data_IF_503009919097
#
_entry.id   IF_503009919097
#
_cell.length_a   1.000
_cell.length_b   1.000
_cell.length_c   1.000
_cell.angle_alpha   90.00
_cell.angle_beta   90.00
_cell.angle_gamma   90.00
#
_symmetry.space_group_name_H-M   'P 1'
#
loop_
_entity.id
_entity.type
_entity.pdbx_description
1 polymer ?
#
# COMPACT_ATOMS: atom_id res chain seq x y z
N UNK A 1 9.72 20.78 8.81
CA UNK A 1 8.73 19.92 8.50
C UNK A 1 7.30 20.44 9.44
N UNK A 2 6.15 20.78 8.99
CA UNK A 2 5.36 20.88 10.14
C UNK A 2 4.76 19.49 10.16
N UNK A 3 4.26 18.88 11.17
CA UNK A 3 3.71 17.28 11.57
C UNK A 3 2.60 17.56 10.24
N UNK A 4 2.48 16.80 9.80
CA UNK A 4 0.22 16.58 9.58
C UNK A 4 -0.49 16.62 10.52
N UNK A 5 -0.72 17.64 10.55
CA UNK A 5 -1.78 17.80 11.96
C UNK A 5 -3.04 16.71 10.96
N UNK A 6 -3.01 15.86 11.93
CA UNK A 6 -4.20 15.05 11.86
C UNK A 6 -6.09 15.82 12.42
N UNK A 7 -5.65 16.72 12.40
CA UNK A 7 -6.52 18.04 13.68
C UNK A 7 -8.06 17.69 12.47
N UNK A 8 -8.29 17.40 11.09
CA UNK A 8 -8.74 17.97 10.85
C UNK A 8 -9.71 16.07 10.71
N UNK A 9 -9.07 15.03 11.11
CA UNK A 9 -9.63 13.88 11.45
C UNK A 9 -10.42 13.66 12.88
N UNK A 10 -11.55 14.72 12.97
CA UNK A 10 -12.17 14.34 14.04
C UNK A 10 -13.17 13.39 13.84
N UNK A 11 -13.35 12.35 13.27
CA UNK A 11 -14.04 11.58 12.68
C UNK A 11 -14.12 10.44 14.06
N UNK A 12 -14.89 10.01 14.72
CA UNK A 12 -15.05 8.80 15.65
C UNK A 12 -14.16 8.04 15.25
N UNK A 13 -13.02 8.32 16.54
CA UNK A 13 -12.20 6.80 16.59
C UNK A 13 -12.78 5.23 17.41
N UNK A 14 -13.75 6.15 17.57
CA UNK A 14 -14.67 4.57 18.18
C UNK A 14 -15.96 4.69 17.77
N UNK A 15 -16.99 3.36 18.06
CA UNK A 15 -18.10 3.50 17.64
C UNK A 15 -18.91 3.32 15.63
N UNK A 16 -19.72 2.55 15.85
CA UNK A 16 -20.01 2.72 14.12
C UNK A 16 -19.85 1.22 13.66
N UNK A 17 -19.40 1.07 12.21
CA UNK A 17 -18.66 0.51 11.52
C UNK A 17 -17.03 -0.09 12.06
N UNK A 18 -16.61 0.81 12.49
CA UNK A 18 -14.98 0.54 13.37
C UNK A 18 -14.82 -0.49 13.53
N UNK A 19 -13.91 -1.22 13.39
CA UNK A 19 -13.47 -2.46 14.32
C UNK A 19 -12.24 -2.65 14.71
N UNK A 20 -11.12 -2.11 13.97
CA UNK A 20 -9.90 -1.92 14.09
C UNK A 20 -9.84 -0.52 13.83
N UNK A 21 -8.99 0.10 14.32
CA UNK A 21 -8.88 2.21 14.56
C UNK A 21 -7.32 2.25 14.40
N UNK A 22 -7.18 3.98 14.84
CA UNK A 22 -5.89 4.15 14.77
C UNK A 22 -4.92 3.21 16.31
N UNK A 23 -3.84 2.82 15.57
CA UNK A 23 -3.11 2.47 16.95
C UNK A 23 -2.92 0.83 16.86
N UNK A 24 -3.41 0.05 15.65
CA UNK A 24 -3.26 -1.01 14.70
C UNK A 24 -2.69 -0.93 14.21
N UNK A 25 -1.95 -2.33 13.50
CA UNK A 25 -1.18 -2.56 12.19
C UNK A 25 -2.03 -2.27 11.28
N UNK A 26 -3.21 -2.59 10.98
CA UNK A 26 -4.28 -2.11 10.19
C UNK A 26 -5.64 -1.62 10.16
N UNK A 27 -6.08 -0.35 9.70
CA UNK A 27 -7.66 -0.27 9.72
C UNK A 27 -8.40 -1.12 9.34
N UNK A 28 -9.76 -1.56 9.97
CA UNK A 28 -11.00 -2.43 9.39
C UNK A 28 -11.98 -1.99 9.91
N UNK A 29 -13.15 -2.46 9.37
CA UNK A 29 -14.74 -1.69 9.01
C UNK A 29 -15.48 -2.68 8.81
N UNK A 30 -16.43 -2.99 9.27
CA UNK A 30 -17.74 -3.42 9.21
C UNK A 30 -18.73 -3.54 8.53
N UNK A 31 -18.36 -4.50 7.45
CA UNK A 31 -19.21 -4.14 5.94
C UNK A 31 -20.28 -4.80 5.96
N UNK A 32 -20.86 -5.66 7.05
CA UNK A 32 -22.00 -6.26 7.14
C UNK A 32 -21.99 -7.48 6.80
N UNK A 33 -22.94 -8.52 7.55
CA UNK A 33 -23.23 -10.26 6.90
C UNK A 33 -22.13 -10.96 7.60
N UNK A 34 -21.63 -10.04 9.32
CA UNK A 34 -20.42 -10.78 10.04
C UNK A 34 -18.84 -10.22 9.12
N UNK A 35 -18.49 -9.71 7.94
CA UNK A 35 -17.28 -9.74 7.40
C UNK A 35 -17.21 -8.75 7.79
N UNK A 36 -15.40 -8.14 8.07
CA UNK A 36 -14.76 -6.62 8.45
C UNK A 36 -13.99 -6.87 6.86
N UNK A 37 -14.08 -5.45 6.58
CA UNK A 37 -12.74 -5.20 5.58
C UNK A 37 -11.31 -4.63 6.14
N UNK A 38 -10.84 -5.35 6.03
CA UNK A 38 -9.68 -4.75 6.63
C UNK A 38 -8.37 -3.90 5.43
N UNK A 39 -7.87 -3.13 5.60
CA UNK A 39 -6.97 -2.71 4.62
C UNK A 39 -5.99 -1.73 5.29
N UNK A 40 -4.35 -1.83 4.28
CA UNK A 40 -3.11 -1.01 4.44
C UNK A 40 -3.11 -0.37 3.89
N UNK A 41 -2.49 0.59 3.72
CA UNK A 41 -1.61 1.08 3.00
C UNK A 41 -0.06 2.04 3.20
N UNK A 42 0.61 2.03 3.01
CA UNK A 42 2.36 2.23 3.10
C UNK A 42 2.93 3.22 1.63
N UNK A 43 3.93 3.62 2.00
CA UNK A 43 4.75 4.29 0.85
C UNK A 43 6.13 4.31 1.17
N UNK A 44 6.93 3.39 -0.29
CA UNK A 44 7.98 3.27 -0.19
C UNK A 44 8.60 4.44 -1.61
N UNK A 45 9.55 5.10 -1.00
CA UNK A 45 10.14 6.49 -1.74
C UNK A 45 11.24 5.61 -1.62
N UNK A 46 12.61 6.21 -0.48
CA UNK A 46 13.97 6.14 -0.75
C UNK A 46 14.91 4.75 -1.11
N UNK A 47 14.02 4.05 -0.78
CA UNK A 47 14.28 2.52 -1.03
C UNK A 47 13.94 2.03 -2.16
N UNK A 48 12.95 2.34 -3.10
CA UNK A 48 12.70 2.13 -4.35
C UNK A 48 13.13 2.99 -4.98
N UNK A 49 13.73 4.37 -4.76
CA UNK A 49 14.74 5.35 -5.59
C UNK A 49 16.26 3.92 -5.96
N UNK A 50 16.46 3.60 -4.73
CA UNK A 50 17.98 2.94 -4.87
C UNK A 50 17.66 1.66 -5.22
N UNK A 51 17.02 1.10 -4.54
CA UNK A 51 16.98 -0.76 -5.11
C UNK A 51 15.32 -0.61 -5.42
N UNK A 52 14.99 -0.65 -6.98
CA UNK A 52 13.73 -0.46 -7.33
C UNK A 52 12.63 -1.87 -7.12
N UNK A 53 13.09 -3.00 -7.32
CA UNK A 53 12.59 -3.78 -7.12
C UNK A 53 12.39 -4.57 -5.68
N UNK A 54 13.66 -4.51 -4.88
CA UNK A 54 13.29 -4.57 -3.66
C UNK A 54 12.62 -3.98 -2.86
N UNK A 55 12.86 -2.80 -3.21
CA UNK A 55 12.35 -1.90 -1.92
C UNK A 55 10.35 -1.75 -2.39
N UNK A 56 10.41 -2.01 -3.92
CA UNK A 56 8.38 -2.32 -3.85
C UNK A 56 8.15 -3.30 -3.37
N UNK A 57 8.86 -4.46 -3.72
CA UNK A 57 8.85 -5.75 -3.21
C UNK A 57 8.30 -5.86 -1.63
N UNK A 58 9.64 -4.62 -0.74
CA UNK A 58 9.68 -4.70 0.75
C UNK A 58 8.25 -3.57 0.99
N UNK A 59 7.69 -3.23 0.03
CA UNK A 59 6.42 -2.32 0.62
C UNK A 59 5.32 -3.03 0.39
N UNK A 60 5.33 -3.87 -0.38
CA UNK A 60 4.09 -4.92 -0.88
C UNK A 60 4.39 -6.04 0.52
N UNK A 61 5.76 -6.58 0.98
CA UNK A 61 5.52 -7.47 1.75
C UNK A 61 5.47 -6.88 3.72
N UNK A 62 5.27 -5.32 3.56
CA UNK A 62 4.94 -4.78 4.63
C UNK A 62 3.65 -4.84 5.02
N UNK A 63 3.02 -4.40 4.32
CA UNK A 63 1.47 -4.15 4.40
C UNK A 63 1.16 -5.60 4.59
N UNK A 64 1.38 -6.28 3.36
CA UNK A 64 0.77 -7.97 4.19
C UNK A 64 0.95 -8.44 5.33
N UNK A 65 2.31 -8.52 5.90
CA UNK A 65 3.36 -8.86 7.17
C UNK A 65 1.46 -8.05 8.21
N UNK A 66 2.17 -6.80 8.41
CA UNK A 66 0.91 -6.05 8.90
C UNK A 66 -0.66 -6.49 9.00
N UNK A 67 -0.95 -7.10 8.21
CA UNK A 67 -2.14 -7.79 7.37
C UNK A 67 -2.32 -9.13 8.39
N UNK A 68 -1.47 -10.08 8.14
CA UNK A 68 -0.99 -11.12 9.29
C UNK A 68 -1.39 -10.92 10.36
N UNK A 69 -0.65 -9.89 10.72
CA UNK A 69 -0.38 -9.73 12.15
C UNK A 69 -2.26 -8.99 12.75
N UNK A 70 -3.08 -8.93 12.40
CA UNK A 70 -4.11 -8.58 12.59
C UNK A 70 -4.94 -10.06 12.20
N UNK A 71 -4.49 -10.96 12.16
CA UNK A 71 -4.79 -12.59 11.60
C UNK A 71 -5.98 -12.31 10.45
N UNK A 72 -5.98 -11.57 9.55
CA UNK A 72 -6.81 -11.07 8.50
C UNK A 72 -6.04 -11.88 6.93
N UNK A 73 -6.41 -12.25 6.15
CA UNK A 73 -6.56 -12.59 4.97
C UNK A 73 -6.49 -12.12 3.57
N UNK A 74 -5.24 -11.76 3.07
CA UNK A 74 -5.40 -10.32 1.97
C UNK A 74 -5.93 -11.59 0.61
N UNK A 75 -6.79 -10.88 0.09
CA UNK A 75 -7.81 -10.99 -0.73
C UNK A 75 -6.98 -10.14 -2.49
N UNK A 76 -6.80 -8.69 -2.07
CA UNK A 76 -6.01 -7.77 -2.65
C UNK A 76 -4.91 -7.39 -2.96
N UNK A 77 -4.40 -6.45 -3.57
CA UNK A 77 -3.87 -5.62 -4.02
C UNK A 77 -3.72 -4.47 -4.65
N UNK A 78 -3.41 -3.39 -4.26
CA UNK A 78 -3.73 -2.01 -4.95
C UNK A 78 -2.23 -1.55 -4.65
N UNK A 79 -2.11 -0.48 -6.24
CA UNK A 79 -0.92 0.65 -5.71
C UNK A 79 -1.18 1.97 -6.65
N UNK A 80 -0.32 2.53 -5.86
CA UNK A 80 -0.92 3.92 -6.46
C UNK A 80 1.25 4.34 -6.51
N UNK A 81 1.47 4.64 -8.11
CA UNK A 81 2.96 4.65 -8.65
C UNK A 81 2.95 6.35 -8.79
N UNK A 82 4.26 6.96 -8.68
CA UNK A 82 5.05 8.19 -8.73
C UNK A 82 6.08 8.08 -9.32
N UNK A 83 6.69 8.30 -10.94
CA UNK A 83 7.54 8.31 -11.33
C UNK A 83 7.39 9.61 -12.46
N UNK A 84 9.24 10.13 -11.99
CA UNK A 84 9.61 11.24 -13.36
C UNK A 84 8.66 11.48 -14.59
N UNK A 85 9.59 12.31 -15.77
CA UNK A 85 9.28 11.88 -16.87
C UNK A 85 9.31 10.52 -17.79
N UNK A 86 8.15 9.56 -17.93
CA UNK A 86 8.24 8.51 -18.83
C UNK A 86 9.10 8.45 -20.46
N UNK A 87 9.53 9.54 -20.61
CA UNK A 87 10.52 9.44 -21.65
C UNK A 87 12.29 9.19 -21.49
N UNK A 88 12.41 9.56 -19.96
CA UNK A 88 13.64 9.03 -19.26
C UNK A 88 14.04 7.90 -18.66
N UNK A 89 15.39 7.89 -19.30
CA UNK A 89 15.60 6.73 -19.51
C UNK A 89 15.75 5.41 -17.69
N UNK A 90 15.99 7.09 -16.59
CA UNK A 90 15.86 7.06 -15.32
C UNK A 90 14.79 6.20 -14.97
N UNK A 91 13.51 7.53 -15.28
CA UNK A 91 12.24 7.00 -15.03
C UNK A 91 12.08 5.24 -15.59
N UNK A 92 12.13 4.87 -16.76
CA UNK A 92 11.28 3.72 -17.00
C UNK A 92 11.96 2.63 -16.38
N UNK A 93 13.57 2.74 -15.76
CA UNK A 93 14.08 2.30 -14.88
C UNK A 93 13.28 1.65 -13.94
N UNK A 94 13.24 2.97 -13.09
CA UNK A 94 12.60 2.58 -11.98
C UNK A 94 11.23 1.70 -11.57
N UNK A 95 10.38 2.36 -13.10
CA UNK A 95 9.43 2.04 -13.03
C UNK A 95 9.13 0.23 -13.27
N UNK A 96 9.94 0.03 -14.40
CA UNK A 96 10.02 -1.66 -15.09
C UNK A 96 10.19 -2.20 -13.60
N UNK A 97 11.33 -1.56 -12.84
CA UNK A 97 11.76 -2.35 -11.94
C UNK A 97 10.90 -2.85 -10.30
N UNK A 98 9.94 -1.39 -10.41
CA UNK A 98 9.24 -1.78 -8.98
C UNK A 98 7.86 -2.28 -9.52
N UNK A 99 7.76 -2.22 -10.95
CA UNK A 99 6.14 -3.21 -11.05
C UNK A 99 6.86 -4.46 -11.05
N UNK A 100 7.46 -5.07 -11.42
CA UNK A 100 8.50 -6.38 -11.20
C UNK A 100 8.55 -6.67 -9.95
N UNK A 101 8.65 -5.94 -8.84
CA UNK A 101 9.25 -6.25 -7.67
C UNK A 101 7.76 -6.26 -6.76
N UNK A 102 6.31 -5.55 -7.39
CA UNK A 102 5.42 -5.80 -6.60
C UNK A 102 4.82 -6.64 -6.98
N UNK A 103 4.76 -7.07 -8.50
CA UNK A 103 4.45 -8.64 -9.19
C UNK A 103 4.92 -9.71 -8.67
N UNK A 104 6.01 -10.01 -8.51
CA UNK A 104 6.81 -10.94 -7.78
C UNK A 104 6.57 -10.82 -6.50
N UNK A 105 6.88 -10.16 -5.56
CA UNK A 105 5.93 -10.60 -4.25
C UNK A 105 4.38 -11.14 -3.98
N UNK A 106 3.88 -10.38 -4.54
CA UNK A 106 2.11 -10.46 -4.58
C UNK A 106 2.13 -12.24 -5.33
N UNK A 107 2.97 -12.35 -6.54
CA UNK A 107 2.94 -13.69 -7.18
C UNK A 107 2.93 -14.83 -5.94
N UNK A 108 4.23 -14.73 -5.67
CA UNK A 108 5.00 -15.18 -4.41
C UNK A 108 4.06 -15.70 -3.20
N UNK A 109 3.19 -14.93 -3.52
CA UNK A 109 2.05 -15.50 -1.80
C UNK A 109 0.58 -15.49 -2.79
N UNK A 110 0.42 -15.57 -4.07
CA UNK A 110 -1.31 -15.77 -4.52
C UNK A 110 -1.77 -14.64 -4.21
N UNK A 111 -1.53 -13.33 -3.95
CA UNK A 111 -2.57 -12.36 -3.98
C UNK A 111 -2.14 -12.13 -5.22
N UNK A 112 -3.07 -11.27 -5.90
CA UNK A 112 -3.16 -10.25 -7.07
C UNK A 112 -3.33 -9.02 -7.11
N UNK A 113 -2.59 -8.53 -7.83
CA UNK A 113 -2.52 -7.18 -7.88
C UNK A 113 -3.89 -6.49 -9.14
N UNK A 114 -4.72 -6.02 -8.11
CA UNK A 114 -6.02 -5.89 -9.05
C UNK A 114 -6.60 -4.31 -9.55
N UNK A 115 -5.93 -3.81 -8.96
CA UNK A 115 -6.15 -2.25 -9.89
C UNK A 115 -5.07 -1.09 -9.43
N UNK A 116 -5.19 0.19 -9.37
CA UNK A 116 -3.94 1.25 -8.84
C UNK A 116 -4.21 2.10 -9.98
N UNK A 117 -3.11 3.23 -9.27
CA UNK A 117 -2.71 4.40 -10.89
C UNK A 117 -1.06 4.89 -10.84
N UNK A 118 -1.31 5.42 -12.08
CA UNK A 118 0.08 5.62 -11.87
C UNK A 118 0.50 6.96 -12.85
N UNK A 119 1.33 7.80 -12.18
CA UNK A 119 1.22 9.51 -12.55
C UNK A 119 2.63 9.82 -12.63
N UNK A 120 3.17 10.45 -13.51
CA UNK A 120 4.72 10.64 -13.91
C UNK A 120 4.80 12.52 -13.93
N UNK A 121 5.32 12.72 -12.83
CA UNK A 121 5.81 14.33 -12.73
C UNK A 121 7.00 14.07 -12.28
N UNK A 122 7.82 15.31 -12.85
CA UNK A 122 9.38 15.80 -12.68
C UNK A 122 9.76 16.09 -11.59
N UNK A 123 9.38 15.87 -10.38
CA UNK A 123 9.88 15.87 -8.84
C UNK A 123 10.06 14.59 -8.60
N UNK A 124 9.51 13.13 -9.26
CA UNK A 124 10.15 12.44 -8.73
C UNK A 124 11.24 11.50 -9.74
N UNK A 125 11.52 12.08 -10.82
CA UNK A 125 12.47 11.78 -11.49
C UNK A 125 13.95 11.28 -10.98
N UNK A 126 14.35 11.19 -9.77
CA UNK A 126 15.38 10.73 -8.78
C UNK A 126 15.00 9.90 -7.99
N UNK A 127 13.41 10.29 -7.32
CA UNK A 127 12.64 9.94 -6.49
C UNK A 127 11.56 9.45 -5.85
N UNK A 128 11.41 7.89 -7.16
CA UNK A 128 10.10 7.42 -7.38
C UNK A 128 9.16 7.60 -6.16
N UNK A 129 8.43 7.21 -5.81
CA UNK A 129 7.32 6.76 -4.86
C UNK A 129 5.78 5.45 -4.89
N UNK A 130 6.33 4.73 -4.78
CA UNK A 130 5.60 3.40 -4.53
C UNK A 130 4.78 3.31 -3.44
N UNK A 131 3.47 3.72 -3.72
CA UNK A 131 2.64 3.45 -2.89
C UNK A 131 1.67 1.70 -2.82
N UNK A 132 1.63 1.09 -1.72
CA UNK A 132 1.05 -0.11 -1.79
C UNK A 132 0.02 -0.61 -0.56
N UNK A 133 -0.91 -0.86 -1.21
CA UNK A 133 -2.28 -1.30 -0.26
C UNK A 133 -2.77 -2.65 -0.55
N UNK A 134 -3.31 -2.61 0.54
CA UNK A 134 -3.58 -4.36 1.04
C UNK A 134 -5.03 -4.53 1.57
N UNK A 135 -6.35 -5.13 0.73
CA UNK A 135 -7.45 -5.11 1.10
C UNK A 135 -7.36 -6.57 1.67
N UNK A 136 -8.38 -7.00 2.58
CA UNK A 136 -8.50 -8.14 3.07
C UNK A 136 -9.95 -8.29 3.73
N UNK A 137 -10.34 -9.54 3.44
CA UNK A 137 -11.39 -9.97 4.60
C UNK A 137 -10.92 -10.72 5.79
N UNK A 138 -11.78 -10.26 6.47
CA UNK A 138 -11.59 -10.76 8.42
C UNK A 138 -12.93 -11.37 8.59
N UNK A 139 -13.12 -12.77 8.02
CA UNK A 139 -14.09 -13.84 8.26
C UNK A 139 -14.26 -13.77 10.16
N UNK A 140 -15.23 -13.70 10.32
CA UNK A 140 -15.66 -13.90 12.05
C UNK A 140 -15.50 -12.56 12.87
N UNK A 141 -15.33 -11.62 13.18
CA UNK A 141 -15.64 -10.98 13.87
C UNK A 141 -16.25 -11.61 15.48
#
# INVERSE_FOLDING_TARGET
>A
MRPVSYTHLTLPTEGGKLVLGPGENAGAVDVGGGIACAFKVESHNHPSAVEPFQGAATGVGGILRDVFAIGARPIAVLDSLRFGDPDSERSRYLLEHAVAGIGHYGNSIGVATVGGEIYFEGPYEQNCLVNAMCVLSLIHI
#
